data_IF_018086209324
#
_entry.id   IF_018086209324
#
_cell.length_a   1.000
_cell.length_b   1.000
_cell.length_c   1.000
_cell.angle_alpha   90.00
_cell.angle_beta   90.00
_cell.angle_gamma   90.00
#
_symmetry.space_group_name_H-M   'P 1'
#
loop_
_entity.id
_entity.type
_entity.pdbx_description
1 polymer ?
#
# COMPACT_ATOMS: atom_id res chain seq x y z
N UNK A 1 26.87 6.99 1.44
CA UNK A 1 26.63 8.31 1.37
C UNK A 1 25.35 8.67 0.89
N UNK A 2 24.42 8.94 1.74
CA UNK A 2 23.30 9.00 2.40
C UNK A 2 22.61 10.16 1.09
N UNK A 3 21.60 8.60 0.20
CA UNK A 3 20.54 9.63 -0.87
C UNK A 3 19.73 10.22 -0.69
N UNK A 4 19.24 11.70 -1.14
CA UNK A 4 18.31 12.31 -0.11
C UNK A 4 16.65 11.87 -0.65
N UNK A 5 16.24 11.10 0.00
CA UNK A 5 14.55 10.94 -0.32
C UNK A 5 14.13 11.98 -0.47
N UNK A 6 13.35 12.22 -1.71
CA UNK A 6 12.05 13.11 -1.69
C UNK A 6 11.35 12.93 -0.77
N UNK A 7 10.41 13.83 -0.15
CA UNK A 7 9.13 13.76 0.87
C UNK A 7 8.12 13.46 -0.46
N UNK A 8 7.48 11.91 0.06
CA UNK A 8 6.58 11.19 -0.31
C UNK A 8 5.17 11.73 0.55
N UNK A 9 3.61 12.09 -0.42
CA UNK A 9 2.86 12.59 0.29
C UNK A 9 1.48 11.48 -0.36
N UNK A 10 0.93 11.05 0.52
CA UNK A 10 -0.03 9.94 0.33
C UNK A 10 -1.49 10.91 0.80
N UNK A 11 -2.88 10.63 0.03
CA UNK A 11 -3.80 11.05 -0.06
C UNK A 11 -5.03 9.51 0.37
N UNK A 12 -5.70 10.10 1.07
CA UNK A 12 -6.85 9.02 1.19
C UNK A 12 -7.43 8.46 0.35
N UNK A 13 -7.48 8.22 -0.74
CA UNK A 13 -7.96 7.67 -2.23
C UNK A 13 -6.90 7.42 -3.32
N UNK A 14 -5.86 8.17 -2.95
CA UNK A 14 -4.87 8.34 -4.04
C UNK A 14 -3.61 8.39 -3.67
N UNK A 15 -2.66 8.47 -4.29
CA UNK A 15 -1.01 8.17 -4.51
C UNK A 15 -0.65 7.06 -2.88
N UNK A 16 -0.85 5.77 -3.49
CA UNK A 16 -0.21 4.74 -2.73
C UNK A 16 -0.78 4.96 -1.23
N UNK A 17 -1.99 4.95 -0.96
CA UNK A 17 -2.65 5.19 0.26
C UNK A 17 -2.34 3.38 1.67
N UNK A 18 -1.40 2.25 0.90
CA UNK A 18 -1.42 1.33 1.02
C UNK A 18 0.08 1.15 0.53
N UNK A 19 1.13 0.64 1.57
CA UNK A 19 3.01 0.86 1.33
C UNK A 19 3.33 0.09 2.58
N UNK A 20 4.23 -0.32 2.40
CA UNK A 20 5.00 -1.50 3.14
C UNK A 20 6.40 -0.98 2.92
N UNK A 21 7.27 -0.63 4.17
CA UNK A 21 8.57 -0.16 4.30
C UNK A 21 9.58 -1.62 4.84
N UNK A 22 10.41 -1.78 4.24
CA UNK A 22 11.49 -2.70 4.26
C UNK A 22 12.83 -2.23 4.16
N UNK A 23 13.14 -2.38 5.64
CA UNK A 23 14.61 -1.86 5.54
C UNK A 23 15.53 -2.52 4.81
N UNK A 24 16.08 -2.23 4.17
CA UNK A 24 17.91 -3.07 3.69
C UNK A 24 18.96 -2.49 4.63
N UNK A 25 19.12 -1.63 4.96
CA UNK A 25 19.91 -1.60 6.28
C UNK A 25 19.15 -0.36 7.19
N UNK A 26 20.45 0.08 8.47
CA UNK A 26 19.75 0.40 9.68
C UNK A 26 18.95 2.07 8.71
N UNK A 27 17.42 2.72 9.25
CA UNK A 27 17.17 3.58 8.78
C UNK A 27 16.46 4.37 9.79
N UNK A 28 16.06 5.22 9.28
CA UNK A 28 14.46 6.64 10.07
C UNK A 28 14.18 7.02 9.07
N UNK A 29 12.51 6.57 9.40
CA UNK A 29 10.98 7.34 8.76
C UNK A 29 10.80 8.00 9.71
N UNK A 30 10.31 9.20 9.30
CA UNK A 30 9.71 10.47 9.90
C UNK A 30 8.47 10.41 9.27
N UNK A 31 7.30 9.78 9.71
CA UNK A 31 6.14 10.35 9.29
C UNK A 31 5.16 11.56 10.00
N UNK A 32 4.43 11.90 9.45
CA UNK A 32 2.97 13.29 9.71
C UNK A 32 1.82 12.99 9.19
N UNK A 33 1.09 12.06 10.61
CA UNK A 33 -0.33 11.75 10.30
C UNK A 33 -1.24 13.39 10.44
N UNK A 34 -2.02 12.85 9.30
CA UNK A 34 -2.95 14.42 9.24
C UNK A 34 -4.34 13.62 9.42
N UNK A 35 -5.44 13.73 9.57
CA UNK A 35 -5.55 13.62 11.54
C UNK A 35 -4.32 12.04 11.51
N UNK A 36 -4.40 12.03 12.48
CA UNK A 36 -4.06 10.37 12.89
C UNK A 36 -5.34 9.75 13.32
N UNK A 37 -4.52 8.41 12.91
CA UNK A 37 -5.60 6.89 13.69
C UNK A 37 -6.34 7.24 14.60
N UNK A 38 -7.88 7.15 14.89
CA UNK A 38 -8.53 7.08 15.87
C UNK A 38 -10.19 6.21 15.69
N UNK A 39 -9.97 5.10 16.29
CA UNK A 39 -10.79 3.81 16.46
C UNK A 39 -12.03 4.36 16.66
N UNK A 40 -12.37 4.83 17.34
CA UNK A 40 -13.42 6.00 17.95
C UNK A 40 -14.15 6.68 17.23
N UNK A 41 -13.21 7.38 16.19
CA UNK A 41 -13.67 8.32 15.41
C UNK A 41 -13.80 7.34 14.12
N UNK A 42 -13.87 6.02 14.09
CA UNK A 42 -13.59 5.11 12.59
C UNK A 42 -12.29 5.73 11.77
N UNK A 43 -11.33 5.88 12.42
CA UNK A 43 -10.03 5.61 11.73
C UNK A 43 -9.41 4.92 11.88
N UNK A 44 -9.47 3.52 11.60
CA UNK A 44 -8.76 2.43 11.70
C UNK A 44 -7.52 2.38 11.16
N UNK A 45 -6.78 1.38 11.62
CA UNK A 45 -5.35 0.39 10.57
C UNK A 45 -5.69 -0.40 10.64
N UNK A 46 -5.47 -1.06 9.52
CA UNK A 46 -5.49 -2.18 8.58
C UNK A 46 -4.26 -2.91 8.03
N UNK A 47 -3.98 -3.86 7.98
CA UNK A 47 -2.72 -4.83 7.76
C UNK A 47 -3.76 -5.56 6.50
N UNK A 48 -2.58 -5.46 5.86
CA UNK A 48 -3.22 -6.29 4.31
C UNK A 48 -1.97 -7.42 3.99
N UNK A 49 -2.30 -8.70 3.51
CA UNK A 49 -1.06 -9.73 2.57
C UNK A 49 -1.48 -9.23 1.02
N UNK A 50 -0.59 -8.71 0.79
CA UNK A 50 -0.43 -8.85 -0.67
C UNK A 50 -0.80 -10.39 -1.17
N UNK A 51 -1.07 -10.51 -2.12
CA UNK A 51 -1.14 -11.91 -3.10
C UNK A 51 -1.21 -11.51 -4.53
N UNK A 52 0.01 -11.84 -6.19
CA UNK A 52 -0.38 -11.82 -7.23
C UNK A 52 -1.58 -11.80 -7.67
N UNK A 53 -1.60 -10.85 -8.60
CA UNK A 53 -3.76 -11.30 -9.11
C UNK A 53 -3.80 -12.51 -10.03
N UNK A 54 -3.07 -13.42 -9.92
CA UNK A 54 -3.15 -14.69 -10.55
C UNK A 54 -3.31 -15.90 -9.58
N UNK A 55 -3.19 -15.31 -8.11
CA UNK A 55 -3.14 -16.24 -7.16
C UNK A 55 -4.75 -16.76 -6.51
N UNK A 56 -5.86 -16.14 -7.03
CA UNK A 56 -7.07 -16.41 -6.84
C UNK A 56 -8.05 -16.22 -8.31
N UNK A 57 -8.77 -17.67 -8.39
CA UNK A 57 -9.04 -17.34 -9.98
C UNK A 57 -10.33 -16.62 -9.53
N UNK A 58 -10.60 -15.62 -10.49
CA UNK A 58 -12.13 -14.82 -10.19
C UNK A 58 -13.13 -15.23 -11.09
N UNK A 59 -13.73 -16.26 -11.18
CA UNK A 59 -15.02 -16.71 -11.84
C UNK A 59 -15.56 -15.53 -12.08
N UNK A 60 -16.08 -14.64 -11.47
CA UNK A 60 -16.47 -12.99 -11.41
C UNK A 60 -15.84 -12.21 -11.24
N UNK A 61 -14.57 -12.14 -11.62
CA UNK A 61 -13.75 -10.54 -11.45
C UNK A 61 -13.40 -9.75 -12.39
N UNK A 62 -13.63 -8.53 -12.60
CA UNK A 62 -12.96 -8.16 -13.72
C UNK A 62 -12.05 -8.67 -14.46
N UNK A 63 -11.97 -8.75 -15.90
CA UNK A 63 -11.49 -9.64 -16.80
C UNK A 63 -10.50 -8.31 -17.20
N UNK A 64 -9.35 -8.77 -16.49
CA UNK A 64 -7.95 -7.50 -16.65
C UNK A 64 -7.30 -8.41 -18.02
N UNK A 65 -6.87 -7.51 -18.46
CA UNK A 65 -5.67 -8.31 -20.24
C UNK A 65 -4.52 -8.50 -19.15
N UNK A 66 -3.93 -9.76 -20.09
CA UNK A 66 -2.83 -10.52 -19.35
C UNK A 66 -1.59 -9.41 -19.23
N UNK A 67 -1.15 -8.33 -19.66
CA UNK A 67 -0.43 -7.33 -19.89
C UNK A 67 -0.43 -6.50 -18.45
N UNK A 68 -1.41 -6.47 -17.87
CA UNK A 68 -1.88 -5.42 -16.96
C UNK A 68 -2.28 -6.60 -15.28
N UNK A 69 -2.19 -7.84 -15.65
CA UNK A 69 -1.95 -8.94 -14.34
C UNK A 69 -1.24 -8.34 -13.43
N UNK A 70 0.34 -7.94 -14.10
CA UNK A 70 1.43 -7.79 -13.08
C UNK A 70 1.26 -6.40 -11.83
N UNK A 71 0.46 -5.52 -12.28
CA UNK A 71 0.14 -4.16 -11.69
C UNK A 71 -1.03 -4.16 -10.87
N UNK A 72 -1.41 -5.47 -10.84
CA UNK A 72 -2.93 -5.57 -9.43
C UNK A 72 -2.37 -6.71 -8.49
N UNK A 73 -2.78 -6.88 -7.62
CA UNK A 73 -2.72 -7.17 -6.49
C UNK A 73 -3.57 -7.54 -5.44
N UNK A 74 -3.81 -8.51 -4.79
CA UNK A 74 -4.87 -9.05 -4.24
C UNK A 74 -4.57 -8.76 -2.70
N UNK A 75 -5.59 -7.91 -1.99
CA UNK A 75 -5.29 -7.67 -0.30
C UNK A 75 -6.02 -8.24 0.19
N UNK A 76 -5.55 -9.00 0.57
CA UNK A 76 -6.33 -9.55 2.41
C UNK A 76 -6.01 -9.11 3.25
#
# INVERSE_FOLDING_TARGET
MTVSCERSVLYPKHGENLHCFTAITPCVVLDILSPPYREDEGRKYTYYHDYPYSTFSTQNGPKICDSEKEEYAWLV
#
